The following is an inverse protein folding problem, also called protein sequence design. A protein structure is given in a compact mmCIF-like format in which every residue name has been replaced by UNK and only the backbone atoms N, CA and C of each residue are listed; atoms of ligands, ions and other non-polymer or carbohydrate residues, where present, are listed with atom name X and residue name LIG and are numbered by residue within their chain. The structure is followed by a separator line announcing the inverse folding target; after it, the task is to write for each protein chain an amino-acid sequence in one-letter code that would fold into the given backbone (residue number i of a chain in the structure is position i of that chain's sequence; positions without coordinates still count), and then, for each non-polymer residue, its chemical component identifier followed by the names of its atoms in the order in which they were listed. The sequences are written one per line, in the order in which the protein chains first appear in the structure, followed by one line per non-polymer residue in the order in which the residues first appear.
data_IF_490457250557
#
_entry.id   IF_490457250557
#
_cell.length_a   1.000
_cell.length_b   1.000
_cell.length_c   1.000
_cell.angle_alpha   90.00
_cell.angle_beta   90.00
_cell.angle_gamma   90.00
#
_symmetry.space_group_name_H-M   'P 1'
#
loop_
_entity.id
_entity.type
_entity.pdbx_description
1 polymer ?
#
# COMPACT_ATOMS: atom_id res chain seq x y z
N UNK A 1 -3.43 -12.24 -2.80
CA UNK A 1 -4.22 -10.86 -2.01
C UNK A 1 -5.71 -10.61 -3.15
N UNK A 2 -6.75 -9.36 -2.80
CA UNK A 2 -7.19 -9.18 -3.39
C UNK A 2 -7.74 -7.72 -3.52
N UNK A 3 -8.53 -7.07 -4.57
CA UNK A 3 -8.35 -5.88 -4.17
C UNK A 3 -9.88 -5.55 -4.83
N UNK A 4 -10.84 -4.58 -4.33
CA UNK A 4 -12.38 -4.01 -4.34
C UNK A 4 -12.78 -2.59 -4.45
N UNK A 5 -12.75 -2.05 -5.33
CA UNK A 5 -13.34 -0.55 -5.77
C UNK A 5 -14.92 0.00 -4.91
N UNK A 6 -15.03 0.69 -4.27
CA UNK A 6 -15.85 0.96 -3.20
C UNK A 6 -16.34 2.60 -3.56
N UNK A 7 -17.54 3.00 -4.29
CA UNK A 7 -18.08 4.75 -4.51
C UNK A 7 -19.77 4.73 -4.60
N UNK A 8 -20.24 5.64 -4.24
CA UNK A 8 -21.37 5.89 -4.45
C UNK A 8 -22.58 5.30 -3.07
N UNK A 9 -21.66 4.96 -1.88
CA UNK A 9 -22.41 4.10 -1.05
C UNK A 9 -22.01 2.66 -1.22
N UNK A 10 -21.41 1.70 -1.85
CA UNK A 10 -20.94 0.76 -1.97
C UNK A 10 -20.27 -0.41 -2.43
N UNK A 11 -20.15 -0.97 -2.81
CA UNK A 11 -19.06 -2.10 -3.71
C UNK A 11 -19.17 -1.68 -5.30
N UNK A 12 -18.26 -1.06 -6.24
CA UNK A 12 -18.95 -0.50 -7.45
C UNK A 12 -18.32 -1.55 -8.28
N UNK A 13 -17.54 -2.64 -8.17
CA UNK A 13 -16.91 -3.40 -8.73
C UNK A 13 -16.92 -4.79 -8.11
N UNK A 14 -17.02 -5.91 -8.78
CA UNK A 14 -16.44 -6.96 -8.14
C UNK A 14 -15.03 -7.29 -7.47
N UNK A 15 -14.98 -8.18 -6.54
CA UNK A 15 -13.02 -8.50 -6.19
C UNK A 15 -12.20 -9.23 -7.38
N UNK A 16 -11.48 -8.86 -6.89
CA UNK A 16 -10.37 -9.54 -7.70
C UNK A 16 -9.41 -9.47 -6.97
N UNK A 17 -9.03 -10.98 -7.27
CA UNK A 17 -7.97 -11.88 -6.32
C UNK A 17 -6.67 -12.00 -7.53
N UNK A 18 -5.55 -11.62 -6.87
CA UNK A 18 -4.19 -12.57 -7.15
C UNK A 18 -2.97 -12.77 -6.58
N UNK A 19 -2.31 -13.23 -7.27
CA UNK A 19 -0.94 -13.73 -6.68
C UNK A 19 -0.06 -12.54 -6.65
N UNK A 20 0.49 -12.36 -5.54
CA UNK A 20 1.73 -11.14 -5.35
C UNK A 20 3.13 -11.77 -6.35
N UNK A 21 3.37 -11.10 -6.87
CA UNK A 21 4.22 -11.38 -8.10
C UNK A 21 5.13 -9.99 -8.58
N UNK A 22 6.01 -10.61 -10.19
CA UNK A 22 6.06 -9.18 -10.36
C UNK A 22 5.24 -8.88 -11.63
N UNK A 23 5.02 -7.48 -11.39
CA UNK A 23 4.50 -7.13 -12.58
C UNK A 23 3.31 -6.39 -12.05
N UNK A 24 2.37 -6.28 -12.74
CA UNK A 24 0.67 -5.52 -12.35
C UNK A 24 -0.06 -6.43 -11.68
N UNK A 25 -0.85 -6.49 -10.83
CA UNK A 25 -1.72 -6.95 -10.47
C UNK A 25 -3.12 -6.56 -10.61
N UNK A 26 -3.14 -5.67 -10.82
CA UNK A 26 -4.60 -5.03 -11.03
C UNK A 26 -4.93 -3.56 -11.85
N UNK A 27 -5.77 -3.67 -12.38
CA UNK A 27 -6.10 -2.15 -13.12
C UNK A 27 -7.24 -1.82 -12.40
N UNK A 28 -7.43 -0.38 -12.61
CA UNK A 28 -9.14 0.03 -12.15
C UNK A 28 -9.54 1.22 -13.41
N UNK A 29 -10.19 0.43 -14.34
CA UNK A 29 -10.91 1.44 -15.26
C UNK A 29 -9.57 1.99 -16.08
N UNK A 30 -8.81 2.07 -16.45
CA UNK A 30 -7.53 2.70 -16.88
C UNK A 30 -7.32 4.22 -16.31
N UNK A 31 -7.69 3.91 -14.67
CA UNK A 31 -7.22 5.35 -14.19
C UNK A 31 -5.91 4.78 -13.57
N UNK A 32 -5.29 4.36 -12.84
CA UNK A 32 -4.41 3.16 -12.41
C UNK A 32 -4.20 2.03 -12.52
N UNK A 33 -3.00 1.63 -12.76
CA UNK A 33 -2.32 0.02 -12.14
C UNK A 33 -2.30 0.24 -10.77
N UNK A 34 -2.45 -0.95 -10.39
CA UNK A 34 -1.85 -1.71 -8.80
C UNK A 34 -0.87 -2.47 -8.58
N UNK A 35 0.38 -2.00 -8.74
CA UNK A 35 1.14 -3.05 -8.22
C UNK A 35 1.75 -3.83 -6.44
N UNK A 36 1.77 -4.72 -6.73
CA UNK A 36 1.73 -5.24 -5.33
C UNK A 36 2.71 -5.97 -4.69
N UNK A 37 4.14 -5.66 -4.26
CA UNK A 37 5.33 -6.08 -3.64
C UNK A 37 5.28 -6.87 -2.18
N UNK A 38 6.05 -7.55 -2.09
CA UNK A 38 6.21 -8.03 -0.86
C UNK A 38 6.23 -6.97 0.64
N UNK A 39 6.34 -5.73 0.39
CA UNK A 39 6.67 -4.72 1.15
C UNK A 39 6.07 -3.55 0.50
N UNK A 40 5.49 -2.78 -0.36
CA UNK A 40 4.74 -1.92 -0.53
C UNK A 40 3.69 -2.35 -2.04
N UNK A 41 2.57 -1.62 -1.87
CA UNK A 41 1.32 -1.67 -3.21
C UNK A 41 1.51 -0.27 -4.08
N UNK A 42 1.67 -0.25 -4.60
CA UNK A 42 2.02 1.19 -5.77
C UNK A 42 0.48 1.74 -6.40
N UNK A 43 0.21 2.71 -6.44
CA UNK A 43 -1.15 2.77 -7.70
C UNK A 43 -0.14 3.60 -8.31
N UNK A 44 -0.09 3.17 -9.43
CA UNK A 44 0.20 4.49 -10.57
C UNK A 44 -0.83 4.60 -11.71
N UNK A 45 -0.72 5.93 -11.53
CA UNK A 45 -1.97 6.57 -12.25
C UNK A 45 -1.44 7.19 -13.96
N UNK A 46 -2.79 6.44 -14.73
CA UNK A 46 -2.48 6.58 -16.51
C UNK A 46 -3.05 7.79 -16.79
N UNK A 47 -4.15 8.47 -16.01
CA UNK A 47 -4.91 9.71 -16.50
C UNK A 47 -5.67 10.30 -15.67
N UNK A 48 -6.26 11.79 -16.23
CA UNK A 48 -5.99 13.20 -15.20
C UNK A 48 -7.75 13.31 -14.99
N UNK A 49 -7.90 13.35 -13.48
CA UNK A 49 -9.07 13.67 -13.43
C UNK A 49 -9.28 13.90 -11.75
N UNK A 50 -10.61 14.18 -11.25
CA UNK A 50 -10.76 14.55 -9.63
C UNK A 50 -11.73 13.24 -9.27
N UNK A 51 -11.59 12.64 -8.17
CA UNK A 51 -12.67 11.22 -7.52
C UNK A 51 -13.66 12.28 -6.92
N UNK A 52 -14.70 11.79 -7.74
CA UNK A 52 -16.27 12.57 -7.60
C UNK A 52 -16.53 12.05 -5.77
N UNK A 53 -17.67 13.07 -5.39
CA UNK A 53 -17.86 13.06 -4.12
C UNK A 53 -18.51 11.59 -3.83
N UNK A 54 -18.37 11.21 -2.53
CA UNK A 54 -19.97 10.01 -2.28
C UNK A 54 -19.99 9.68 -0.97
N UNK A 55 -20.99 9.17 -1.01
CA UNK A 55 -21.21 8.82 0.62
C UNK A 55 -20.53 7.43 0.89
N UNK A 56 -20.64 6.89 2.78
CA UNK A 56 -19.78 6.13 3.04
C UNK A 56 -19.63 4.68 2.37
N UNK A 57 -19.08 4.10 1.86
CA UNK A 57 -19.31 3.14 0.33
C UNK A 57 -18.30 1.71 1.36
N UNK A 58 -17.31 1.75 2.09
CA UNK A 58 -16.91 0.98 2.98
C UNK A 58 -16.68 1.37 4.39
N UNK A 59 -17.00 1.56 5.30
CA UNK A 59 -16.61 1.50 6.43
C UNK A 59 -15.37 0.98 7.61
N UNK A 60 -14.06 2.07 7.76
CA UNK A 60 -14.55 3.04 8.54
C UNK A 60 -14.04 4.43 7.34
N UNK A 61 -13.80 4.15 6.52
CA UNK A 61 -13.05 5.64 5.23
C UNK A 61 -13.69 5.62 4.34
N UNK A 62 -13.46 4.56 3.57
CA UNK A 62 -13.59 4.71 2.09
C UNK A 62 -15.09 5.67 1.91
N UNK A 63 -15.15 6.56 1.24
CA UNK A 63 -16.18 7.08 0.49
C UNK A 63 -16.08 7.45 -0.97
N UNK A 64 -14.81 7.30 -1.66
CA UNK A 64 -14.82 7.00 -3.16
C UNK A 64 -13.42 6.44 -3.03
N UNK A 65 -12.89 5.36 -3.23
CA UNK A 65 -11.83 4.84 -3.13
C UNK A 65 -11.69 3.03 -3.18
N UNK A 66 -10.28 2.85 -2.30
CA UNK A 66 -10.11 1.17 -2.95
C UNK A 66 -10.01 0.21 -1.58
N UNK A 67 -10.38 -0.97 -1.50
CA UNK A 67 -10.03 -1.76 -0.15
C UNK A 67 -8.79 -2.79 -0.98
N UNK A 68 -7.80 -3.27 0.16
CA UNK A 68 -6.84 -3.64 -0.79
C UNK A 68 -7.17 -4.95 0.37
N UNK A 69 -7.14 -6.42 0.05
CA UNK A 69 -7.75 -7.30 1.15
C UNK A 69 -6.24 -8.42 1.20
N UNK A 70 -6.12 -8.98 2.32
CA UNK A 70 -5.32 -10.36 2.52
C UNK A 70 -6.31 -11.25 2.42
N UNK A 71 -6.16 -12.01 1.10
CA UNK A 71 -6.64 -13.44 1.14
C UNK A 71 -6.51 -14.81 1.77
N UNK A 72 -5.16 -14.67 1.66
CA UNK A 72 -4.16 -15.77 1.64
C UNK A 72 -2.38 -14.78 2.45
N UNK A 73 -1.71 -15.37 3.25
CA UNK A 73 -0.36 -15.16 3.41
C UNK A 73 -0.67 -13.87 5.15
N UNK A 74 0.50 -13.93 5.65
CA UNK A 74 0.58 -12.56 7.07
C UNK A 74 -0.37 -11.70 7.02
N UNK A 75 -0.43 -11.23 8.06
CA UNK A 75 -1.65 -10.09 8.32
C UNK A 75 -0.89 -9.32 7.80
N UNK A 76 -0.95 -7.97 8.02
CA UNK A 76 -0.31 -6.62 7.68
C UNK A 76 -0.18 -6.14 9.17
N UNK A 77 1.02 -5.86 9.51
CA UNK A 77 0.93 -5.40 11.11
C UNK A 77 1.97 -4.02 10.66
N UNK A 78 1.61 -3.35 9.66
CA UNK A 78 1.94 -1.67 9.49
C UNK A 78 1.55 -1.48 8.21
N UNK A 79 1.27 -0.28 7.46
CA UNK A 79 1.11 0.62 7.17
C UNK A 79 1.39 2.23 7.42
N UNK A 80 2.41 2.55 6.17
CA UNK A 80 2.84 3.86 6.09
C UNK A 80 2.97 4.79 4.86
N UNK A 81 2.53 6.03 4.80
CA UNK A 81 2.51 6.35 3.17
C UNK A 81 4.35 6.38 3.01
N UNK A 82 4.56 5.85 1.19
CA UNK A 82 5.81 6.65 0.94
C UNK A 82 5.91 7.74 0.55
N UNK A 83 7.54 7.97 0.85
CA UNK A 83 8.21 9.42 0.57
C UNK A 83 7.63 9.79 -1.19
N UNK A 84 7.81 8.84 -1.76
CA UNK A 84 8.06 9.03 -3.31
C UNK A 84 6.18 9.52 -3.59
N UNK A 85 5.14 8.84 -3.24
CA UNK A 85 4.00 9.45 -3.29
C UNK A 85 3.91 11.38 -3.23
N UNK A 86 3.03 11.26 -4.74
CA UNK A 86 2.72 12.82 -4.80
C UNK A 86 1.35 13.13 -5.28
N UNK A 87 0.17 12.63 -5.15
CA UNK A 87 -0.92 13.11 -4.99
C UNK A 87 -1.35 13.96 -3.83
N UNK A 88 -1.80 15.51 -4.02
CA UNK A 88 -2.04 16.25 -3.61
C UNK A 88 -3.07 16.19 -2.86
N UNK A 89 -2.96 16.45 -1.36
CA UNK A 89 -4.00 16.16 -0.16
C UNK A 89 -4.37 14.95 0.34
N UNK A 90 -3.29 13.55 -0.15
CA UNK A 90 -3.31 12.35 0.12
C UNK A 90 -2.12 12.37 1.54
N UNK A 91 -3.13 12.12 2.93
CA UNK A 91 -2.51 11.97 4.07
C UNK A 91 -2.61 10.46 4.80
N UNK A 92 -2.44 10.71 5.91
CA UNK A 92 -2.75 9.21 6.52
C UNK A 92 -4.23 9.10 7.79
N UNK A 93 -5.14 9.91 7.69
CA UNK A 93 -6.69 10.57 7.74
C UNK A 93 -7.33 9.31 6.33
N UNK A 94 -6.77 9.45 4.85
CA UNK A 94 -7.23 8.87 4.17
C UNK A 94 -7.17 7.37 4.19
N UNK A 95 -6.13 6.83 5.10
CA UNK A 95 -5.82 5.24 5.57
C UNK A 95 -6.14 4.66 6.37
N UNK A 96 -6.65 3.37 6.07
CA UNK A 96 -7.40 2.55 7.56
C UNK A 96 -6.84 1.21 7.25
N UNK A 97 -6.25 0.52 8.20
CA UNK A 97 -5.73 -0.77 8.12
C UNK A 97 -6.24 -1.78 9.19
N UNK A 98 -6.39 -2.95 8.78
CA UNK A 98 -6.28 -4.25 10.09
C UNK A 98 -5.53 -4.92 9.63
N UNK A 99 -5.13 -5.99 10.04
CA UNK A 99 -4.76 -7.55 10.08
C UNK A 99 -5.14 -8.15 8.30
N UNK A 100 -6.10 -7.42 8.29
CA UNK A 100 -6.64 -8.46 6.77
C UNK A 100 -7.12 -7.27 5.80
N UNK A 101 -7.15 -6.12 6.11
CA UNK A 101 -7.52 -4.77 5.01
C UNK A 101 -6.82 -3.54 5.08
N UNK A 102 -6.34 -3.41 4.11
CA UNK A 102 -6.04 -1.52 3.73
C UNK A 102 -7.35 -1.30 2.98
N UNK A 103 -7.61 0.06 4.09
CA UNK A 103 -8.45 0.61 3.06
C UNK A 103 -8.22 2.28 2.85
N UNK A 104 -8.74 2.52 1.14
CA UNK A 104 -7.74 3.44 0.69
C UNK A 104 -8.91 4.59 0.36
N UNK A 105 -8.85 5.83 0.86
CA UNK A 105 -10.35 7.01 0.30
C UNK A 105 -9.94 8.14 -0.53
N UNK A 106 -10.19 8.60 -2.23
CA UNK A 106 -9.49 9.31 -3.15
C UNK A 106 -10.34 10.21 -3.29
N UNK A 107 -11.21 9.95 -2.13
CA UNK A 107 -12.82 11.27 -2.80
C UNK A 107 -12.14 12.69 -2.70
N UNK A 108 -12.35 13.51 -3.24
CA UNK A 108 -11.91 14.91 -3.43
C UNK A 108 -10.77 15.33 -4.22
N UNK A 109 -9.69 13.76 -4.31
CA UNK A 109 -8.29 14.51 -4.93
C UNK A 109 -8.00 14.38 -6.26
N UNK A 110 -7.47 15.36 -6.91
CA UNK A 110 -7.08 15.68 -8.06
C UNK A 110 -5.54 14.98 -8.29
N UNK A 111 -5.81 13.85 -9.72
CA UNK A 111 -4.61 12.94 -9.96
C UNK A 111 -4.44 13.49 -11.47
N UNK A 112 -3.29 13.16 -12.03
CA UNK A 112 -3.04 13.20 -13.70
C UNK A 112 -1.97 11.74 -13.64
N UNK A 113 -1.72 11.41 -15.02
CA UNK A 113 -0.58 10.75 -15.21
C UNK A 113 0.94 10.38 -14.84
N UNK A 114 1.24 11.30 -13.53
CA UNK A 114 2.74 11.22 -13.01
C UNK A 114 1.63 11.16 -12.30
N UNK A 115 1.00 11.01 -11.40
CA UNK A 115 0.47 10.00 -10.06
C UNK A 115 0.94 9.28 -9.18
N UNK A 116 1.75 9.05 -8.27
CA UNK A 116 1.85 7.76 -8.03
C UNK A 116 1.35 8.06 -6.32
N UNK A 117 0.69 7.21 -5.97
CA UNK A 117 0.64 6.74 -4.58
C UNK A 117 1.39 5.38 -4.32
N UNK A 118 2.31 5.55 -3.07
CA UNK A 118 3.10 3.79 -2.65
C UNK A 118 2.69 4.34 -1.43
N UNK A 119 2.27 3.01 -0.58
CA UNK A 119 2.22 2.56 0.55
C UNK A 119 3.18 1.58 0.67
N UNK A 120 4.07 1.43 1.93
CA UNK A 120 4.62 0.60 2.21
C UNK A 120 3.82 -0.02 3.29
N UNK A 121 3.81 -1.69 3.03
CA UNK A 121 3.33 -2.64 4.04
C UNK A 121 4.40 -3.31 4.63
N UNK A 122 4.21 -3.49 6.08
CA UNK A 122 5.20 -4.97 6.65
C UNK A 122 6.36 -4.48 6.93
N UNK A 123 6.81 -3.53 7.76
CA UNK A 123 8.27 -3.03 8.13
C UNK A 123 9.04 -4.55 7.98
N UNK A 124 10.01 -4.82 6.86
CA UNK A 124 10.83 -6.44 6.55
C UNK A 124 11.92 -5.79 8.38
N UNK A 125 11.87 -6.61 8.95
CA UNK A 125 12.81 -6.48 9.87
C UNK A 125 14.10 -6.93 9.28
N UNK A 126 14.61 -5.66 9.32
CA UNK A 126 16.53 -5.79 9.05
C UNK A 126 16.91 -6.90 9.26
N UNK A 127 17.84 -7.75 8.31
CA UNK A 127 18.42 -8.67 8.44
C UNK A 127 19.41 -8.49 9.67
N UNK A 128 19.39 -10.05 10.66
CA UNK A 128 19.65 -10.16 11.96
C UNK A 128 21.38 -10.19 11.33
N UNK A 129 21.89 -10.21 10.00
CA UNK A 129 22.90 -10.21 8.90
C UNK A 129 23.69 -8.67 10.04
N UNK A 130 23.14 -7.74 10.30
CA UNK A 130 23.29 -6.20 10.39
C UNK A 130 24.16 -6.43 12.07
N UNK A 131 23.07 -7.35 12.79
CA UNK A 131 23.60 -7.17 14.08
C UNK A 131 24.98 -8.45 14.43
N UNK A 132 24.47 -9.81 13.35
CA UNK A 132 26.44 -10.17 13.41
C UNK A 132 27.50 -9.86 12.84
N UNK A 133 27.29 -8.91 11.67
CA UNK A 133 28.21 -7.91 11.76
C UNK A 133 28.83 -6.93 12.56
N UNK A 134 27.94 -6.85 13.23
CA UNK A 134 28.50 -5.34 14.95
C UNK A 134 29.13 -6.49 16.03
N UNK A 135 28.24 -7.96 15.72
CA UNK A 135 28.94 -8.93 16.97
C UNK A 135 30.51 -9.09 16.92
N UNK A 136 30.41 -9.73 15.29
CA UNK A 136 31.60 -10.21 15.04
C UNK A 136 33.24 -9.45 14.50
N UNK A 137 32.89 -7.88 14.11
CA UNK A 137 33.88 -7.09 14.38
C UNK A 137 34.35 -6.77 16.43
N UNK A 138 33.63 -6.69 16.97
CA UNK A 138 34.26 -6.80 18.83
C UNK A 138 34.53 -8.00 18.77
N UNK A 139 33.89 -8.96 18.45
CA UNK A 139 35.42 -10.75 18.74
C UNK A 139 36.63 -10.11 18.37
N UNK A 140 36.30 -9.74 16.95
CA UNK A 140 37.73 -9.59 16.16
C UNK A 140 38.86 -8.87 17.00
N UNK A 141 37.93 -8.12 17.39
CA UNK A 141 38.95 -6.72 17.86
C UNK A 141 39.38 -7.01 19.43
N UNK A 142 38.90 -8.01 20.08
CA UNK A 142 39.37 -8.20 21.76
C UNK A 142 40.24 -9.88 21.14
N UNK A 143 40.11 -10.30 19.95
CA UNK A 143 41.59 -11.23 19.50
C UNK A 143 42.60 -11.08 19.42
N UNK A 144 42.95 -9.29 19.32
CA UNK A 144 43.77 -8.40 18.81
C UNK A 144 44.43 -7.91 20.01
N UNK A 145 44.05 -8.47 21.06
CA UNK A 145 44.52 -7.63 22.48
C UNK A 145 45.23 -8.81 23.08
N UNK A 146 45.63 -10.06 23.02
CA UNK A 146 46.42 -11.08 23.73
C UNK A 146 48.04 -11.21 23.07
#
# INVERSE_FOLDING_TARGET
MGWQYYAYGGAYNSQTDFVVGPGVEGNFASYFDIDVDDTSITFDYMAAATWSSSSLSLAPTIYNGIAMRMVSGPAFTSVTIDASTNMGGFDSSRVSFTGSEIQIDWMELAFTSDTIVKLNVNAVPEPTSMAALALGSVAFLRRRRK
#
